data_IF_358302576768
#
_entry.id   IF_358302576768
#
_cell.length_a   1.000
_cell.length_b   1.000
_cell.length_c   1.000
_cell.angle_alpha   90.00
_cell.angle_beta   90.00
_cell.angle_gamma   90.00
#
_symmetry.space_group_name_H-M   'P 1'
#
loop_
_entity.id
_entity.type
_entity.pdbx_description
1 polymer ?
#
# COMPACT_ATOMS: atom_id res chain seq x y z
N UNK A 1 4.10 -8.70 6.58
CA UNK A 1 4.00 -9.05 5.51
C UNK A 1 4.33 -10.84 5.66
N UNK A 2 3.68 -12.22 5.30
CA UNK A 2 4.81 -13.31 5.59
C UNK A 2 4.38 -14.09 4.16
N UNK A 3 6.12 -14.48 4.17
CA UNK A 3 5.92 -15.47 3.06
C UNK A 3 5.71 -16.82 3.20
N UNK A 4 4.28 -17.67 2.64
CA UNK A 4 3.90 -18.98 2.85
C UNK A 4 4.87 -19.66 1.95
N UNK A 5 5.82 -20.59 2.68
CA UNK A 5 6.11 -21.94 1.90
C UNK A 5 5.43 -22.94 1.56
N UNK A 6 4.33 -23.38 1.75
CA UNK A 6 3.05 -24.12 1.58
C UNK A 6 1.78 -22.88 1.19
N UNK A 7 1.01 -22.65 0.22
CA UNK A 7 0.39 -21.99 -0.20
C UNK A 7 -1.21 -23.49 -0.07
N UNK A 8 -0.85 -24.24 -0.61
CA UNK A 8 -2.52 -25.58 -0.48
C UNK A 8 -2.44 -25.50 1.06
N UNK A 9 -1.50 -25.61 1.55
CA UNK A 9 -1.87 -26.26 3.31
C UNK A 9 -2.18 -24.95 3.74
N UNK A 10 -1.62 -23.81 3.76
CA UNK A 10 -2.34 -22.71 4.48
C UNK A 10 -3.77 -22.62 3.79
N UNK A 11 -4.40 -23.10 2.56
CA UNK A 11 -5.14 -22.37 1.87
C UNK A 11 -6.33 -23.51 2.44
N UNK A 12 -5.80 -24.99 2.87
CA UNK A 12 -6.65 -25.84 3.79
C UNK A 12 -6.94 -25.25 5.08
N UNK A 13 -6.16 -24.87 5.77
CA UNK A 13 -6.18 -24.36 7.17
C UNK A 13 -7.49 -23.27 7.10
N UNK A 14 -6.63 -22.17 6.21
CA UNK A 14 -7.89 -21.36 6.05
C UNK A 14 -8.95 -21.28 5.85
N UNK A 15 -9.37 -22.63 5.05
CA UNK A 15 -11.06 -22.81 4.71
C UNK A 15 -11.39 -23.55 6.02
N UNK A 16 -10.85 -23.92 6.67
CA UNK A 16 -11.25 -25.04 7.66
C UNK A 16 -12.02 -24.10 8.74
N UNK A 17 -11.14 -22.73 8.88
CA UNK A 17 -10.66 -21.92 10.07
C UNK A 17 -11.93 -20.91 9.80
N UNK A 18 -12.35 -20.70 8.52
CA UNK A 18 -13.07 -19.45 8.04
C UNK A 18 -14.59 -20.35 7.58
N UNK A 19 -14.61 -21.20 6.84
CA UNK A 19 -15.63 -21.74 6.18
C UNK A 19 -16.41 -22.69 6.94
N UNK A 20 -15.39 -23.60 7.91
CA UNK A 20 -16.28 -24.73 8.31
C UNK A 20 -16.27 -24.37 10.01
N UNK A 21 -15.33 -23.90 10.43
CA UNK A 21 -15.55 -23.11 12.35
C UNK A 21 -16.58 -21.87 12.24
N UNK A 22 -16.12 -20.81 10.50
CA UNK A 22 -17.02 -19.63 11.05
C UNK A 22 -16.32 -18.67 11.91
N UNK A 23 -15.10 -18.65 11.51
CA UNK A 23 -13.93 -17.66 12.09
C UNK A 23 -13.96 -16.43 11.01
N UNK A 24 -13.54 -15.30 11.48
CA UNK A 24 -13.87 -14.04 10.81
C UNK A 24 -11.82 -13.74 10.92
N UNK A 25 -11.79 -13.69 9.61
CA UNK A 25 -10.33 -12.85 9.20
C UNK A 25 -10.23 -11.77 8.69
N UNK A 26 -8.96 -11.05 8.71
CA UNK A 26 -8.56 -9.89 8.21
C UNK A 26 -7.34 -9.90 7.24
N UNK A 27 -7.12 -11.05 6.78
CA UNK A 27 -6.64 -11.66 5.99
C UNK A 27 -5.96 -10.28 4.07
N UNK A 28 -5.36 -10.00 4.03
CA UNK A 28 -4.95 -9.78 2.12
C UNK A 28 -3.80 -10.83 1.54
N UNK A 29 -3.54 -10.49 0.94
CA UNK A 29 -2.79 -11.47 -0.42
C UNK A 29 -1.81 -9.89 -1.35
N UNK A 30 -0.71 -10.28 -1.35
CA UNK A 30 0.36 -9.13 -2.01
C UNK A 30 0.05 -9.86 -3.48
N UNK A 31 -0.32 -8.86 -4.45
CA UNK A 31 -0.31 -9.28 -5.96
C UNK A 31 0.92 -8.92 -6.46
N UNK A 32 1.24 -10.31 -7.47
CA UNK A 32 2.36 -10.20 -8.39
C UNK A 32 2.32 -9.09 -8.82
N UNK A 33 3.77 -8.38 -8.95
CA UNK A 33 3.97 -7.37 -10.00
C UNK A 33 4.01 -7.15 -10.96
N UNK A 34 4.26 -7.88 -11.41
CA UNK A 34 4.74 -8.20 -13.31
C UNK A 34 3.44 -9.17 -14.14
N UNK A 35 3.17 -10.06 -13.93
CA UNK A 35 2.56 -11.02 -14.41
C UNK A 35 0.83 -11.63 -13.46
N UNK A 36 -0.12 -11.72 -13.45
CA UNK A 36 -1.08 -12.42 -12.39
C UNK A 36 -2.07 -12.34 -12.86
N UNK A 37 -3.70 -13.29 -12.17
CA UNK A 37 -4.94 -12.84 -12.56
C UNK A 37 -5.53 -11.14 -13.07
N UNK A 38 -6.24 -11.24 -13.89
CA UNK A 38 -6.89 -9.73 -14.31
C UNK A 38 -8.07 -9.55 -12.80
N UNK A 39 -7.94 -8.99 -11.84
CA UNK A 39 -8.32 -8.58 -10.55
C UNK A 39 -9.18 -7.46 -10.64
N UNK A 40 -10.48 -6.88 -10.99
CA UNK A 40 -10.90 -5.76 -10.70
C UNK A 40 -11.64 -5.35 -9.53
N UNK A 41 -11.58 -4.15 -9.14
CA UNK A 41 -12.19 -3.66 -8.00
C UNK A 41 -12.86 -2.23 -8.07
N UNK A 42 -14.09 -2.15 -8.26
CA UNK A 42 -15.55 -0.94 -8.62
C UNK A 42 -15.79 -0.56 -7.00
N UNK A 43 -15.62 0.91 -6.66
CA UNK A 43 -15.78 1.12 -5.72
C UNK A 43 -17.23 1.97 -6.18
N UNK A 44 -18.27 2.16 -5.78
CA UNK A 44 -19.39 3.10 -5.82
C UNK A 44 -19.64 3.98 -4.71
N UNK A 45 -19.82 5.37 -4.95
CA UNK A 45 -20.00 5.97 -3.90
C UNK A 45 -21.78 6.93 -4.34
N UNK A 46 -22.40 6.85 -3.32
CA UNK A 46 -23.79 7.47 -3.44
C UNK A 46 -23.87 8.40 -2.61
N UNK A 47 -24.84 8.86 -2.44
CA UNK A 47 -25.50 9.77 -1.53
C UNK A 47 -25.70 9.28 -0.35
N UNK A 48 -26.17 9.93 0.94
CA UNK A 48 -26.97 9.08 2.23
C UNK A 48 -28.01 8.69 2.06
N UNK A 49 -28.87 8.59 0.90
CA UNK A 49 -30.03 8.35 0.81
C UNK A 49 -30.54 7.45 -0.08
N UNK A 50 -29.07 6.89 -0.47
CA UNK A 50 -29.05 5.74 -1.39
C UNK A 50 -28.88 4.01 -0.28
N UNK A 51 -29.86 3.29 -0.08
CA UNK A 51 -29.88 2.75 1.25
C UNK A 51 -29.54 1.29 0.92
N UNK A 52 -29.89 0.75 -1.03
CA UNK A 52 -30.04 -0.47 -1.84
C UNK A 52 -28.84 0.09 -3.01
N UNK A 53 -28.16 -1.50 -3.11
CA UNK A 53 -27.92 -1.58 -4.33
C UNK A 53 -28.67 -1.15 -5.85
N UNK A 54 -27.57 -0.46 -6.42
CA UNK A 54 -28.23 0.37 -7.55
C UNK A 54 -28.17 -0.46 -9.16
N UNK A 55 -26.93 -1.58 -8.69
CA UNK A 55 -26.30 -2.68 -10.41
C UNK A 55 -27.55 -3.60 -9.85
N UNK A 56 -27.57 -3.97 -11.58
CA UNK A 56 -28.35 -5.30 -12.02
C UNK A 56 -27.88 -6.34 -11.78
N UNK A 57 -27.95 -7.76 -12.20
CA UNK A 57 -27.09 -8.77 -12.44
C UNK A 57 -27.13 -8.22 -14.55
N UNK A 58 -27.68 -8.27 -15.03
CA UNK A 58 -27.75 -7.42 -16.08
C UNK A 58 -26.98 -6.57 -16.49
N UNK A 59 -26.96 -5.73 -15.43
CA UNK A 59 -25.37 -5.26 -15.95
C UNK A 59 -24.05 -5.84 -15.65
N UNK A 60 -23.69 -6.37 -14.73
CA UNK A 60 -23.13 -7.25 -14.57
C UNK A 60 -22.74 -8.28 -15.90
N UNK A 61 -23.56 -8.52 -16.22
CA UNK A 61 -23.68 -9.43 -17.59
C UNK A 61 -22.75 -8.83 -18.56
N UNK A 62 -23.42 -7.33 -19.00
CA UNK A 62 -23.30 -6.52 -19.53
C UNK A 62 -21.38 -6.24 -19.31
N UNK A 63 -21.07 -5.72 -18.47
CA UNK A 63 -19.38 -5.51 -18.07
C UNK A 63 -18.90 -6.81 -18.40
N UNK A 64 -19.41 -7.62 -17.93
CA UNK A 64 -18.16 -9.30 -18.41
C UNK A 64 -17.68 -9.06 -19.62
N UNK A 65 -19.03 -9.07 -20.74
CA UNK A 65 -18.98 -9.24 -22.15
C UNK A 65 -18.00 -7.95 -22.71
N UNK A 66 -18.29 -6.62 -21.76
CA UNK A 66 -17.77 -5.48 -22.48
C UNK A 66 -16.16 -5.47 -22.15
N UNK A 67 -15.61 -6.45 -21.00
CA UNK A 67 -14.42 -6.88 -20.77
C UNK A 67 -13.57 -7.61 -21.46
N UNK A 68 -14.29 -9.08 -21.43
CA UNK A 68 -14.00 -9.78 -22.58
C UNK A 68 -14.09 -9.02 -23.50
N UNK A 69 -14.67 -8.79 -24.57
CA UNK A 69 -14.28 -8.06 -25.98
C UNK A 69 -13.14 -7.10 -25.80
N UNK A 70 -12.97 -6.07 -25.19
CA UNK A 70 -11.28 -5.54 -24.62
C UNK A 70 -10.28 -6.22 -24.39
N UNK A 71 -10.59 -7.43 -23.81
CA UNK A 71 -9.70 -8.42 -23.76
C UNK A 71 -9.41 -9.39 -25.25
N UNK A 72 -10.39 -9.88 -25.69
CA UNK A 72 -9.78 -10.22 -27.35
C UNK A 72 -9.49 -9.18 -28.29
N UNK A 73 -9.64 -8.07 -27.84
CA UNK A 73 -8.49 -7.26 -28.80
C UNK A 73 -7.16 -7.34 -27.89
N UNK A 74 -6.90 -7.48 -27.12
CA UNK A 74 -5.32 -7.26 -26.33
C UNK A 74 -4.70 -8.09 -26.69
N UNK A 75 -5.48 -9.39 -26.59
CA UNK A 75 -4.86 -11.12 -26.95
C UNK A 75 -4.92 -12.16 -27.80
N UNK A 76 -4.44 -13.15 -28.21
CA UNK A 76 -5.01 -13.87 -28.89
C UNK A 76 -5.60 -15.21 -28.15
N UNK A 77 -6.84 -15.78 -28.01
CA UNK A 77 -7.56 -16.64 -27.53
C UNK A 77 -7.98 -17.62 -28.53
N UNK A 78 -7.14 -18.74 -28.22
CA UNK A 78 -8.15 -20.42 -29.05
C UNK A 78 -9.02 -19.99 -29.08
N UNK A 79 -9.75 -20.95 -29.98
CA UNK A 79 -11.00 -20.94 -30.42
C UNK A 79 -11.35 -22.13 -29.11
N UNK A 80 -12.47 -23.31 -28.56
CA UNK A 80 -12.40 -23.86 -27.56
C UNK A 80 -12.09 -23.68 -26.00
N UNK A 81 -11.80 -22.02 -25.97
CA UNK A 81 -11.59 -21.89 -24.87
C UNK A 81 -12.31 -21.73 -23.67
N UNK A 82 -12.65 -22.01 -22.61
CA UNK A 82 -13.35 -21.71 -21.25
C UNK A 82 -12.63 -20.65 -20.26
N UNK A 83 -13.29 -19.71 -20.29
CA UNK A 83 -12.27 -18.91 -19.22
C UNK A 83 -13.16 -18.08 -17.92
N UNK A 84 -12.96 -18.75 -16.34
CA UNK A 84 -13.89 -18.09 -15.52
C UNK A 84 -13.86 -17.42 -14.98
N UNK A 85 -15.19 -16.58 -14.74
CA UNK A 85 -15.41 -15.18 -14.52
C UNK A 85 -15.78 -14.92 -12.86
N UNK A 86 -15.29 -14.55 -12.16
CA UNK A 86 -15.91 -14.49 -10.53
C UNK A 86 -16.11 -13.41 -9.97
N UNK A 87 -17.45 -13.69 -9.81
CA UNK A 87 -17.83 -12.04 -9.36
C UNK A 87 -18.43 -12.07 -7.83
N UNK A 88 -17.81 -11.03 -6.80
CA UNK A 88 -17.95 -10.62 -5.36
C UNK A 88 -19.05 -10.32 -4.97
N UNK A 89 -19.86 -9.75 -4.47
CA UNK A 89 -20.37 -8.45 -3.73
C UNK A 89 -20.74 -8.75 -2.56
N UNK A 90 -20.50 -7.20 -1.14
CA UNK A 90 -21.42 -7.56 -0.48
C UNK A 90 -22.86 -8.02 -0.34
N UNK A 91 -23.29 -8.68 0.64
CA UNK A 91 -25.19 -8.70 0.64
C UNK A 91 -25.62 -6.88 0.56
N UNK A 92 -24.88 -6.62 1.56
CA UNK A 92 -25.86 -4.86 1.82
C UNK A 92 -24.51 -3.99 1.40
N UNK A 93 -25.25 -2.38 1.29
CA UNK A 93 -24.88 -1.37 1.13
C UNK A 93 -23.91 -0.54 2.27
N UNK A 94 -22.38 -0.31 2.24
CA UNK A 94 -22.25 0.37 3.66
C UNK A 94 -22.48 1.81 3.30
N UNK A 95 -23.36 2.17 4.84
CA UNK A 95 -23.74 3.70 5.12
C UNK A 95 -22.71 4.07 5.76
N UNK A 96 -22.04 4.93 5.56
CA UNK A 96 -21.48 5.73 6.50
C UNK A 96 -21.66 7.21 6.87
N UNK A 97 -21.34 7.89 7.73
CA UNK A 97 -22.01 9.50 7.75
C UNK A 97 -22.15 10.44 7.09
N UNK A 98 -21.36 10.40 5.68
CA UNK A 98 -21.48 11.21 4.77
C UNK A 98 -21.41 10.92 3.38
N UNK A 99 -21.29 9.67 3.07
CA UNK A 99 -21.96 8.74 1.71
C UNK A 99 -21.96 7.24 2.20
N UNK A 100 -22.72 6.55 0.74
CA UNK A 100 -23.07 5.14 0.86
C UNK A 100 -21.85 4.81 -0.20
N UNK A 101 -21.64 3.28 0.30
CA UNK A 101 -20.70 2.78 -0.49
C UNK A 101 -21.28 1.16 -1.23
N UNK A 102 -20.89 1.02 -1.89
CA UNK A 102 -21.04 -0.28 -2.39
C UNK A 102 -20.04 -0.47 -3.31
N UNK A 103 -19.79 -1.73 -3.59
CA UNK A 103 -19.09 -2.28 -4.52
C UNK A 103 -18.72 -3.81 -4.86
N UNK A 104 -18.06 -3.91 -6.44
CA UNK A 104 -17.79 -5.12 -7.18
C UNK A 104 -16.38 -5.43 -7.07
N UNK A 105 -16.12 -6.82 -6.58
CA UNK A 105 -14.81 -7.24 -6.89
C UNK A 105 -15.28 -8.26 -7.83
N UNK A 106 -14.16 -8.76 -8.74
CA UNK A 106 -14.62 -9.43 -9.94
C UNK A 106 -13.17 -10.18 -10.18
N UNK A 107 -13.04 -11.22 -10.68
CA UNK A 107 -11.50 -11.88 -11.10
C UNK A 107 -12.04 -12.50 -12.25
N UNK A 108 -11.30 -12.39 -13.18
CA UNK A 108 -11.23 -13.18 -14.71
C UNK A 108 -9.82 -14.09 -14.88
N UNK A 109 -10.38 -15.06 -14.99
CA UNK A 109 -9.70 -16.53 -14.77
C UNK A 109 -7.88 -16.20 -16.10
N UNK A 110 -7.69 -15.16 -16.33
CA UNK A 110 -6.35 -14.71 -17.19
C UNK A 110 -5.81 -14.68 -16.34
N UNK A 111 -4.59 -15.32 -16.48
CA UNK A 111 -2.92 -15.02 -16.39
C UNK A 111 -2.48 -13.88 -17.48
N UNK A 112 -2.23 -12.70 -17.05
CA UNK A 112 -2.36 -11.32 -17.91
C UNK A 112 -1.39 -10.48 -17.10
N UNK A 113 -0.14 -10.24 -17.82
CA UNK A 113 1.16 -8.68 -17.71
C UNK A 113 0.61 -7.56 -17.40
N UNK A 114 1.11 -7.41 -15.93
CA UNK A 114 0.55 -5.83 -15.71
C UNK A 114 0.71 -4.71 -16.79
N UNK A 115 1.34 -4.15 -17.72
CA UNK A 115 1.51 -3.85 -19.01
C UNK A 115 -0.04 -4.11 -19.47
N UNK A 116 -0.49 -4.91 -19.80
CA UNK A 116 -1.64 -5.10 -20.83
C UNK A 116 -3.01 -5.17 -19.65
N UNK A 117 -2.82 -4.98 -18.30
CA UNK A 117 -4.14 -5.04 -17.42
C UNK A 117 -4.33 -3.41 -17.50
N UNK A 118 -2.71 -2.55 -17.40
CA UNK A 118 -3.02 -1.48 -17.20
C UNK A 118 -4.01 -0.47 -18.61
N UNK A 119 -3.88 -0.98 -19.73
CA UNK A 119 -3.77 -0.83 -20.90
C UNK A 119 -5.72 -1.23 -20.94
N UNK A 120 -5.93 -2.60 -20.46
CA UNK A 120 -7.14 -3.14 -20.63
C UNK A 120 -7.99 -2.27 -19.20
N UNK A 121 -7.83 -1.33 -18.12
CA UNK A 121 -7.88 -0.45 -17.49
C UNK A 121 -8.17 1.03 -18.12
N UNK A 122 -7.55 1.48 -18.89
CA UNK A 122 -7.68 2.45 -19.54
C UNK A 122 -8.47 2.79 -20.44
N UNK A 123 -8.49 1.84 -21.25
CA UNK A 123 -9.51 1.53 -21.92
C UNK A 123 -10.64 1.45 -21.59
N UNK A 124 -11.27 0.92 -20.64
CA UNK A 124 -12.49 0.48 -19.38
C UNK A 124 -12.89 1.22 -19.21
N UNK A 125 -12.19 2.25 -18.28
CA UNK A 125 -12.87 3.29 -17.43
C UNK A 125 -13.32 4.51 -19.02
N UNK A 126 -12.85 4.34 -20.02
CA UNK A 126 -13.85 5.64 -21.17
C UNK A 126 -15.05 4.69 -21.08
N UNK A 127 -15.68 3.38 -20.84
CA UNK A 127 -16.64 2.39 -21.50
C UNK A 127 -17.36 2.09 -20.12
N UNK A 128 -17.31 2.41 -18.67
CA UNK A 128 -17.85 2.44 -18.00
C UNK A 128 -19.29 2.83 -17.67
N UNK A 129 -19.43 4.15 -18.52
CA UNK A 129 -20.21 4.94 -19.04
C UNK A 129 -21.69 4.29 -19.61
N UNK A 130 -21.24 3.27 -20.26
CA UNK A 130 -21.83 2.96 -21.30
C UNK A 130 -22.92 1.80 -20.41
N UNK A 131 -22.33 0.95 -19.59
CA UNK A 131 -23.65 -0.20 -18.60
C UNK A 131 -23.67 0.55 -17.43
N UNK A 132 -23.05 1.61 -16.65
CA UNK A 132 -23.06 2.26 -15.49
C UNK A 132 -23.38 3.65 -15.66
N UNK A 133 -23.77 4.50 -16.65
CA UNK A 133 -23.92 5.63 -16.78
C UNK A 133 -25.57 6.32 -15.91
N UNK A 134 -26.45 5.39 -15.58
CA UNK A 134 -27.51 5.56 -15.18
C UNK A 134 -27.60 5.51 -13.23
N UNK A 135 -26.28 5.57 -12.89
CA UNK A 135 -26.13 5.09 -11.19
C UNK A 135 -25.82 6.46 -11.12
N UNK A 136 -26.66 7.16 -9.68
CA UNK A 136 -26.33 7.96 -9.28
C UNK A 136 -25.26 8.08 -8.55
N UNK A 137 -23.90 8.38 -8.67
CA UNK A 137 -22.80 7.83 -8.55
C UNK A 137 -22.60 9.70 -8.45
N UNK A 138 -21.36 9.70 -7.35
CA UNK A 138 -21.07 10.86 -6.63
C UNK A 138 -19.29 10.67 -7.16
N UNK A 139 -18.51 9.79 -7.44
CA UNK A 139 -17.47 9.67 -7.35
C UNK A 139 -16.93 9.49 -9.62
N UNK A 140 -15.90 10.08 -9.71
CA UNK A 140 -15.40 9.56 -10.86
C UNK A 140 -15.26 8.21 -11.42
N UNK A 141 -15.39 8.23 -12.80
CA UNK A 141 -14.97 6.72 -13.29
C UNK A 141 -13.82 6.06 -13.02
N UNK A 142 -12.88 7.19 -13.24
CA UNK A 142 -11.53 7.10 -12.54
C UNK A 142 -11.06 6.03 -11.34
N UNK A 143 -12.23 6.88 -10.45
CA UNK A 143 -11.92 6.59 -8.89
C UNK A 143 -13.05 5.66 -8.70
N UNK A 144 -14.19 4.90 -9.41
CA UNK A 144 -14.70 3.58 -9.64
C UNK A 144 -13.93 2.19 -9.77
N UNK A 145 -13.08 2.61 -10.90
CA UNK A 145 -12.49 1.21 -11.01
C UNK A 145 -11.16 1.34 -10.37
N UNK A 146 -10.79 0.74 -9.26
CA UNK A 146 -9.24 1.21 -8.63
C UNK A 146 -8.07 0.82 -9.57
N UNK A 147 -7.39 1.97 -9.51
CA UNK A 147 -5.81 1.69 -10.31
C UNK A 147 -4.83 0.77 -9.58
N UNK A 148 -5.14 0.78 -8.31
CA UNK A 148 -4.22 0.53 -7.47
C UNK A 148 -4.11 -1.05 -6.97
N UNK A 149 -5.09 -1.85 -7.14
CA UNK A 149 -5.35 -2.84 -8.08
C UNK A 149 -4.75 -3.36 -9.31
N UNK A 150 -5.54 -2.57 -9.94
CA UNK A 150 -4.76 -2.72 -12.11
C UNK A 150 -3.29 -2.98 -11.71
N UNK A 151 -2.85 -2.10 -10.75
CA UNK A 151 -0.99 -1.92 -10.93
C UNK A 151 -0.47 -2.57 -9.48
N UNK A 152 -1.30 -3.40 -9.34
CA UNK A 152 -0.58 -4.57 -7.88
C UNK A 152 -0.10 -3.48 -7.14
N UNK A 153 -0.36 -2.38 -6.78
CA UNK A 153 0.42 -1.24 -5.97
C UNK A 153 -0.42 -1.61 -4.65
N UNK A 154 -1.41 -2.51 -4.48
CA UNK A 154 -2.06 -2.82 -3.14
C UNK A 154 -2.49 -4.22 -2.90
N UNK A 155 -2.56 -4.29 -1.86
CA UNK A 155 -3.16 -5.86 -1.47
C UNK A 155 -4.62 -5.90 -2.19
N UNK A 156 -4.81 -7.09 -2.24
CA UNK A 156 -6.11 -7.72 -2.71
C UNK A 156 -6.75 -8.80 -1.55
N UNK A 157 -7.43 -8.30 -0.91
CA UNK A 157 -8.19 -9.24 0.24
C UNK A 157 -8.95 -10.67 0.25
N UNK A 158 -8.05 -11.72 0.84
CA UNK A 158 -8.57 -12.86 0.40
C UNK A 158 -9.82 -13.05 0.94
N UNK A 159 -10.04 -14.06 -0.40
CA UNK A 159 -11.79 -14.37 0.11
C UNK A 159 -12.07 -14.89 1.24
N UNK A 160 -13.22 -14.85 1.60
CA UNK A 160 -13.56 -14.81 3.45
C UNK A 160 -12.97 -14.06 4.36
N UNK A 161 -12.29 -12.91 4.16
CA UNK A 161 -11.48 -12.12 4.47
C UNK A 161 -12.35 -10.75 4.89
N UNK A 162 -12.31 -10.10 5.80
CA UNK A 162 -12.96 -8.47 5.55
C UNK A 162 -12.37 -7.82 6.36
N UNK A 163 -12.57 -6.41 5.78
CA UNK A 163 -11.78 -5.18 6.71
C UNK A 163 -13.16 -5.14 8.47
N UNK A 164 -12.18 -4.25 9.44
CA UNK A 164 -12.62 -4.38 10.21
C UNK A 164 -14.17 -4.01 10.15
N UNK A 165 -15.30 -3.97 11.40
CA UNK A 165 -16.74 -3.48 10.85
C UNK A 165 -17.49 -3.29 9.70
N UNK A 166 -16.80 -4.21 8.43
CA UNK A 166 -17.59 -4.30 7.37
C UNK A 166 -17.82 -6.15 7.48
N UNK A 167 -18.59 -6.09 6.05
CA UNK A 167 -19.23 -7.22 5.76
C UNK A 167 -17.60 -7.93 5.16
N UNK A 168 -18.13 -9.45 4.72
CA UNK A 168 -17.20 -9.83 3.53
C UNK A 168 -17.78 -9.88 2.45
N UNK A 169 -16.60 -9.72 1.72
CA UNK A 169 -17.48 -9.94 -0.27
C UNK A 169 -17.45 -11.28 -0.19
N UNK A 170 -18.60 -12.09 -1.00
CA UNK A 170 -19.45 -13.04 -1.23
C UNK A 170 -19.18 -13.42 -2.32
N UNK A 171 -18.93 -14.70 -2.88
CA UNK A 171 -19.44 -15.12 -3.92
C UNK A 171 -20.43 -15.16 -4.87
N UNK A 172 -20.99 -14.02 -5.57
CA UNK A 172 -22.52 -13.78 -6.31
C UNK A 172 -22.69 -14.55 -7.33
N UNK A 173 -21.63 -14.57 -8.42
CA UNK A 173 -22.09 -15.05 -9.94
C UNK A 173 -20.77 -15.62 -10.15
N UNK A 174 -20.72 -17.00 -10.51
CA UNK A 174 -19.22 -17.41 -11.58
C UNK A 174 -20.10 -17.97 -13.04
N UNK A 175 -19.36 -17.21 -13.83
CA UNK A 175 -19.47 -17.27 -15.12
C UNK A 175 -18.79 -18.36 -15.68
N UNK A 176 -18.85 -19.27 -16.89
CA UNK A 176 -17.82 -19.71 -18.12
C UNK A 176 -18.24 -18.84 -19.75
N UNK A 177 -16.93 -18.04 -19.49
CA UNK A 177 -17.11 -17.04 -20.63
C UNK A 177 -16.32 -18.58 -21.95
N UNK A 178 -16.99 -18.82 -23.07
CA UNK A 178 -16.52 -19.74 -23.64
C UNK A 178 -16.17 -19.25 -25.30
N UNK A 179 -15.48 -19.95 -26.15
CA UNK A 179 -14.97 -19.30 -27.09
C UNK A 179 -15.27 -20.69 -28.23
N UNK A 180 -16.06 -20.09 -29.00
CA UNK A 180 -16.49 -20.77 -30.36
C UNK A 180 -15.25 -20.95 -31.44
N UNK A 181 -15.53 -21.45 -32.12
CA UNK A 181 -14.86 -22.47 -33.39
C UNK A 181 -14.99 -21.08 -34.68
N UNK A 182 -15.74 -20.24 -34.61
CA UNK A 182 -15.83 -18.47 -35.30
C UNK A 182 -15.46 -17.48 -34.64
N UNK A 183 -14.95 -17.84 -33.44
CA UNK A 183 -14.38 -17.01 -32.28
C UNK A 183 -15.42 -15.88 -31.37
N UNK A 184 -16.87 -16.23 -32.18
CA UNK A 184 -17.87 -15.92 -30.91
C UNK A 184 -17.53 -16.25 -29.45
N UNK A 185 -18.09 -15.70 -28.39
CA UNK A 185 -18.12 -16.47 -27.06
C UNK A 185 -19.77 -16.04 -26.49
N UNK A 186 -19.82 -17.13 -25.80
CA UNK A 186 -21.81 -17.35 -24.96
C UNK A 186 -21.08 -17.05 -23.56
N UNK A 187 -21.40 -16.26 -23.09
CA UNK A 187 -21.47 -16.51 -21.45
C UNK A 187 -22.22 -17.22 -20.48
N UNK A 188 -21.98 -18.48 -19.73
CA UNK A 188 -22.73 -19.27 -19.43
C UNK A 188 -22.78 -18.92 -17.71
N UNK A 189 -24.10 -19.21 -16.97
CA UNK A 189 -23.66 -18.83 -15.94
C UNK A 189 -23.93 -19.99 -14.84
N UNK A 190 -22.96 -20.93 -13.99
CA UNK A 190 -22.87 -21.10 -13.17
C UNK A 190 -23.35 -21.55 -11.71
N UNK A 191 -24.10 -22.52 -11.23
CA UNK A 191 -24.29 -22.68 -10.15
C UNK A 191 -23.60 -22.21 -8.77
N UNK A 192 -23.59 -21.22 -8.52
CA UNK A 192 -22.78 -21.34 -6.77
C UNK A 192 -22.61 -21.84 -6.33
N UNK A 193 -23.65 -22.86 -6.08
CA UNK A 193 -23.79 -23.40 -5.09
C UNK A 193 -23.34 -24.83 -5.25
N UNK A 194 -22.73 -25.28 -6.30
CA UNK A 194 -21.65 -26.12 -6.16
C UNK A 194 -20.12 -25.80 -6.50
N UNK A 195 -20.18 -24.73 -6.44
CA UNK A 195 -18.66 -24.41 -6.90
C UNK A 195 -18.32 -24.94 -4.89
N UNK A 196 -17.36 -25.84 -5.56
CA UNK A 196 -16.47 -26.54 -4.27
C UNK A 196 -15.88 -25.59 -4.05
N UNK A 197 -15.98 -25.20 -2.63
CA UNK A 197 -14.55 -24.03 -1.74
C UNK A 197 -13.87 -24.95 -1.35
N UNK A 198 -13.48 -26.02 -1.34
CA UNK A 198 -12.30 -26.70 -0.51
C UNK A 198 -11.54 -26.79 -1.55
N UNK A 199 -11.61 -27.26 -2.77
CA UNK A 199 -10.55 -27.67 -3.70
C UNK A 199 -10.58 -26.54 -4.83
N UNK A 200 -11.45 -25.64 -5.10
CA UNK A 200 -11.46 -24.10 -6.05
C UNK A 200 -10.85 -23.00 -5.71
N UNK A 201 -11.16 -23.06 -3.93
CA UNK A 201 -10.80 -21.78 -3.20
C UNK A 201 -9.76 -21.03 -3.73
N UNK A 202 -8.87 -21.67 -4.16
CA UNK A 202 -7.50 -21.21 -4.78
C UNK A 202 -7.84 -20.50 -6.00
N UNK A 203 -8.76 -21.23 -6.91
CA UNK A 203 -9.19 -20.22 -8.24
C UNK A 203 -9.23 -18.63 -7.48
N UNK A 204 -9.82 -18.29 -6.68
CA UNK A 204 -10.36 -16.92 -6.30
C UNK A 204 -8.72 -15.94 -5.35
N UNK A 205 -7.74 -16.32 -5.08
CA UNK A 205 -6.63 -16.01 -4.85
C UNK A 205 -6.07 -15.38 -5.93
N UNK A 206 -5.35 -14.11 -5.67
CA UNK A 206 -4.58 -13.35 -6.63
C UNK A 206 -2.95 -14.01 -6.68
N UNK A 207 -2.78 -14.93 -5.77
CA UNK A 207 -1.74 -15.86 -5.60
C UNK A 207 -1.94 -17.31 -6.92
N UNK A 208 -2.83 -17.20 -7.22
CA UNK A 208 -3.07 -18.31 -8.12
C UNK A 208 -2.51 -18.44 -9.50
N UNK A 209 -1.81 -19.30 -9.92
CA UNK A 209 -1.08 -18.97 -11.44
C UNK A 209 -1.61 -20.42 -12.43
N UNK A 210 -2.67 -20.94 -11.59
CA UNK A 210 -2.86 -22.04 -12.97
C UNK A 210 -4.29 -21.02 -13.94
N UNK A 211 -4.43 -20.17 -13.74
CA UNK A 211 -5.06 -19.24 -14.53
C UNK A 211 -4.35 -19.43 -16.41
N UNK A 212 -5.37 -19.45 -17.35
CA UNK A 212 -4.48 -19.74 -18.58
C UNK A 212 -3.61 -18.04 -18.83
N UNK A 213 -2.68 -18.36 -19.66
CA UNK A 213 -2.14 -17.10 -20.31
C UNK A 213 -2.29 -17.37 -21.74
N UNK A 214 -2.57 -15.92 -22.48
CA UNK A 214 -2.11 -15.85 -24.17
C UNK A 214 -1.79 -14.63 -24.67
N UNK A 215 -1.16 -15.14 -25.59
CA UNK A 215 -0.27 -14.39 -26.21
C UNK A 215 -0.53 -12.73 -26.75
N UNK A 216 0.24 -11.88 -26.33
CA UNK A 216 -0.11 -10.47 -26.84
C UNK A 216 -0.36 -10.36 -28.38
N UNK A 217 -1.51 -9.88 -28.85
CA UNK A 217 -1.75 -9.20 -30.41
C UNK A 217 -0.22 -8.59 -31.05
N UNK A 218 0.08 -8.48 -32.00
CA UNK A 218 1.36 -7.73 -32.40
C UNK A 218 0.72 -6.18 -32.67
N UNK A 219 -0.79 -6.12 -32.83
CA UNK A 219 -1.18 -4.89 -33.06
C UNK A 219 -1.50 -3.98 -31.71
N UNK A 220 -1.24 -4.79 -30.23
CA UNK A 220 -0.96 -4.11 -29.18
C UNK A 220 0.57 -3.81 -29.28
N UNK A 221 1.23 -4.35 -29.77
CA UNK A 221 3.19 -3.90 -29.01
C UNK A 221 3.33 -2.87 -28.91
N UNK A 222 2.91 -1.86 -29.46
CA UNK A 222 3.58 -0.15 -29.50
C UNK A 222 2.58 0.23 -28.33
N UNK A 223 1.83 0.02 -28.57
CA UNK A 223 0.66 0.69 -27.03
C UNK A 223 1.54 0.28 -26.32
N UNK A 224 1.90 -1.02 -25.84
CA UNK A 224 2.66 -1.98 -24.81
C UNK A 224 4.03 -1.46 -24.39
N UNK A 225 4.69 -1.00 -25.18
CA UNK A 225 6.01 -0.68 -24.79
C UNK A 225 5.68 0.78 -24.90
N UNK A 226 5.00 1.72 -25.25
CA UNK A 226 4.59 2.99 -24.55
C UNK A 226 4.08 3.08 -23.43
N UNK A 227 3.47 2.10 -22.37
CA UNK A 227 3.22 1.71 -21.08
C UNK A 227 4.72 1.31 -20.56
N UNK A 228 5.47 0.53 -21.00
CA UNK A 228 6.39 0.31 -20.55
C UNK A 228 7.41 1.22 -20.52
N UNK A 229 7.79 2.02 -21.69
CA UNK A 229 8.51 2.90 -21.51
C UNK A 229 8.44 3.95 -20.80
N UNK A 230 6.50 4.74 -20.37
CA UNK A 230 5.74 5.51 -20.02
C UNK A 230 6.14 4.87 -18.59
N UNK A 231 6.10 3.87 -17.96
CA UNK A 231 6.91 3.06 -16.67
C UNK A 231 8.37 3.27 -16.59
N UNK A 232 9.20 3.35 -17.42
CA UNK A 232 10.88 3.78 -17.39
C UNK A 232 10.89 4.80 -17.75
N UNK A 233 9.86 5.80 -18.19
CA UNK A 233 9.90 7.36 -17.94
C UNK A 233 8.39 8.00 -17.26
N UNK A 234 7.92 7.01 -16.70
CA UNK A 234 7.22 7.28 -15.55
C UNK A 234 6.98 7.23 -14.06
N UNK A 235 8.70 6.97 -13.83
CA UNK A 235 9.00 6.75 -12.61
C UNK A 235 9.12 8.19 -12.30
N UNK A 236 8.36 9.30 -13.24
CA UNK A 236 8.10 10.82 -12.23
C UNK A 236 7.31 10.94 -11.58
N UNK A 237 7.83 10.93 -10.19
CA UNK A 237 7.54 10.64 -8.77
C UNK A 237 5.88 11.59 -8.97
N UNK A 238 4.89 11.16 -8.78
CA UNK A 238 3.94 11.59 -8.53
C UNK A 238 4.06 12.00 -7.53
N UNK A 239 4.26 12.89 -6.78
CA UNK A 239 3.95 13.59 -4.97
C UNK A 239 2.50 13.63 -5.31
N UNK A 240 1.51 12.81 -4.33
CA UNK A 240 0.15 12.76 -4.09
C UNK A 240 -0.21 14.38 -3.75
N UNK A 241 -0.35 15.06 -4.71
CA UNK A 241 -1.98 16.42 -4.60
C UNK A 241 -1.71 16.53 -5.91
N UNK A 242 -3.10 16.90 -6.86
CA UNK A 242 -3.29 17.10 -7.98
C UNK A 242 -3.34 18.72 -8.16
N UNK A 243 -2.58 19.26 -7.24
CA UNK A 243 -2.57 20.37 -7.32
C UNK A 243 -1.59 21.36 -7.65
N UNK A 244 -0.16 21.30 -7.55
CA UNK A 244 1.35 21.79 -7.39
C UNK A 244 2.31 21.07 -7.48
N UNK A 245 3.33 21.37 -8.67
CA UNK A 245 4.43 20.75 -8.74
C UNK A 245 4.51 19.06 -9.48
N UNK A 246 4.00 19.21 -10.90
CA UNK A 246 3.72 18.03 -11.19
C UNK A 246 5.14 17.00 -11.32
N UNK A 247 6.41 17.85 -11.16
CA UNK A 247 8.14 17.75 -11.67
C UNK A 247 8.54 17.80 -10.89
N UNK A 248 9.44 17.43 -10.20
CA UNK A 248 10.71 17.77 -9.37
C UNK A 248 11.47 18.89 -10.29
N UNK A 249 11.65 17.97 -11.81
CA UNK A 249 12.63 18.64 -12.28
C UNK A 249 12.26 20.15 -13.24
N UNK A 250 11.29 20.29 -12.86
CA UNK A 250 10.93 21.89 -13.06
C UNK A 250 11.20 22.77 -11.94
N UNK A 251 11.92 22.51 -10.72
CA UNK A 251 12.83 22.94 -9.98
C UNK A 251 13.87 23.97 -10.37
N UNK A 252 13.24 25.44 -9.77
CA UNK A 252 14.63 26.63 -10.81
C UNK A 252 15.30 27.34 -9.09
N UNK A 253 14.75 26.93 -7.59
CA UNK A 253 14.96 27.38 -6.57
C UNK A 253 14.72 27.00 -5.52
N UNK A 254 15.73 27.31 -4.50
CA UNK A 254 15.84 26.72 -3.30
C UNK A 254 13.85 26.72 -2.40
N UNK A 255 13.66 27.73 -2.59
CA UNK A 255 12.20 28.09 -1.92
C UNK A 255 11.17 27.21 -2.74
N UNK A 256 11.39 26.50 -3.57
CA UNK A 256 10.67 25.98 -4.57
C UNK A 256 10.56 24.27 -4.21
N UNK A 257 12.22 24.11 -4.06
CA UNK A 257 12.19 22.81 -3.43
C UNK A 257 12.07 22.55 -1.29
N UNK A 258 12.03 23.75 -0.73
CA UNK A 258 11.72 24.16 0.41
C UNK A 258 10.47 23.53 0.56
N UNK A 259 9.33 23.92 -0.25
CA UNK A 259 7.61 24.11 -0.04
C UNK A 259 7.69 22.74 -0.75
N UNK A 260 8.36 21.83 -1.99
CA UNK A 260 7.60 20.53 -2.37
C UNK A 260 8.27 19.68 -1.08
N UNK A 261 9.10 19.21 -0.04
CA UNK A 261 9.96 18.94 0.90
C UNK A 261 8.82 18.88 1.67
N UNK A 262 8.21 19.70 2.14
CA UNK A 262 7.41 20.70 2.94
C UNK A 262 6.30 19.75 3.23
N UNK A 263 5.71 20.06 1.80
CA UNK A 263 4.53 18.89 1.25
C UNK A 263 4.82 17.23 1.29
N UNK A 264 5.80 16.67 0.52
CA UNK A 264 6.08 15.44 1.06
C UNK A 264 6.15 14.98 2.43
N UNK A 265 6.85 15.56 3.14
CA UNK A 265 7.19 15.22 4.75
C UNK A 265 5.20 15.20 5.48
N UNK A 266 4.61 16.45 4.99
CA UNK A 266 3.48 16.85 5.58
C UNK A 266 2.47 15.35 5.22
N UNK A 267 2.64 15.06 4.23
CA UNK A 267 1.73 13.87 3.32
C UNK A 267 2.21 12.52 3.34
N UNK A 268 2.86 12.05 4.21
CA UNK A 268 3.73 10.59 4.13
C UNK A 268 2.30 10.19 5.14
N UNK A 269 2.27 8.99 4.82
CA UNK A 269 1.08 8.22 5.53
C UNK A 269 1.58 7.79 6.91
N UNK A 270 0.91 7.35 7.55
CA UNK A 270 1.48 6.97 8.96
C UNK A 270 2.35 5.49 8.52
N UNK A 271 1.60 4.15 7.48
CA UNK A 271 1.92 3.63 7.17
C UNK A 271 3.23 3.47 6.35
N UNK A 272 3.64 4.65 5.81
CA UNK A 272 4.95 5.40 5.51
C UNK A 272 5.78 5.86 6.18
N UNK A 273 5.78 6.40 7.56
CA UNK A 273 6.73 6.71 8.21
C UNK A 273 8.18 6.71 8.03
N UNK A 274 8.86 5.68 8.17
CA UNK A 274 9.71 5.56 7.60
C UNK A 274 10.77 6.42 6.37
N UNK A 275 9.72 6.95 5.70
CA UNK A 275 10.17 7.69 4.14
C UNK A 275 10.38 8.93 5.45
N UNK A 276 9.52 9.25 5.68
CA UNK A 276 9.85 10.74 6.88
C UNK A 276 11.07 10.13 7.45
N UNK A 277 11.10 9.01 8.54
CA UNK A 277 12.45 9.32 9.79
C UNK A 277 13.71 9.01 8.53
N UNK A 278 13.25 8.49 7.16
CA UNK A 278 14.56 8.22 6.51
C UNK A 278 15.13 9.79 6.01
N UNK A 279 14.51 10.64 5.42
CA UNK A 279 14.20 12.12 4.88
C UNK A 279 15.09 12.79 6.33
N UNK A 280 14.35 12.93 7.50
CA UNK A 280 15.14 13.70 8.71
C UNK A 280 16.48 13.08 8.95
N UNK A 281 16.94 11.75 9.19
CA UNK A 281 18.42 11.06 9.01
C UNK A 281 19.10 11.62 7.94
N UNK A 282 18.49 11.59 6.89
CA UNK A 282 19.25 11.95 5.56
C UNK A 282 19.49 13.79 5.45
N UNK A 283 18.48 14.28 6.14
CA UNK A 283 19.15 15.43 6.69
C UNK A 283 19.93 16.53 7.69
N UNK A 284 20.47 15.34 8.38
CA UNK A 284 20.93 15.82 9.67
C UNK A 284 22.47 15.25 9.48
N UNK A 285 22.81 14.55 8.16
CA UNK A 285 24.07 14.26 8.11
C UNK A 285 24.89 15.35 7.32
N UNK A 286 26.36 15.61 7.46
CA UNK A 286 27.23 17.09 7.70
C UNK A 286 27.34 17.09 6.32
N UNK A 287 28.26 18.25 5.87
CA UNK A 287 29.06 18.42 4.64
C UNK A 287 29.98 17.29 3.98
N UNK A 288 30.16 16.44 5.47
CA UNK A 288 31.33 14.67 4.65
C UNK A 288 30.97 13.97 4.29
N UNK A 289 29.54 14.01 4.05
CA UNK A 289 28.29 13.11 3.17
C UNK A 289 27.93 14.13 1.74
N UNK A 290 27.38 15.05 1.97
CA UNK A 290 26.91 15.78 0.47
C UNK A 290 28.24 16.18 -0.48
N UNK A 291 29.50 16.86 0.41
CA UNK A 291 30.65 17.30 -0.38
C UNK A 291 31.53 16.08 -1.48
N UNK A 292 31.59 14.93 -1.05
CA UNK A 292 32.72 13.92 -1.58
C UNK A 292 31.50 13.28 -2.38
N UNK A 293 31.85 13.08 -3.51
CA UNK A 293 30.92 12.41 -4.14
C UNK A 293 31.12 11.03 -4.03
N UNK A 294 31.98 10.36 -3.77
CA UNK A 294 31.64 8.70 -3.28
C UNK A 294 30.79 8.33 -2.25
N UNK A 295 30.62 9.29 -1.00
CA UNK A 295 29.53 9.22 0.07
C UNK A 295 28.39 9.80 -0.58
N UNK A 296 28.29 10.91 -1.14
CA UNK A 296 27.06 11.47 -1.72
C UNK A 296 26.37 10.27 -2.50
N UNK A 297 27.13 9.98 -4.02
CA UNK A 297 26.18 8.90 -4.48
C UNK A 297 26.19 7.55 -3.72
N UNK A 298 26.91 7.40 -2.36
CA UNK A 298 26.04 6.11 -1.41
C UNK A 298 24.71 6.46 -1.00
N UNK A 299 24.85 7.95 -0.62
CA UNK A 299 23.18 8.14 -0.25
C UNK A 299 21.98 7.91 -1.04
N UNK A 300 22.34 8.66 -2.40
CA UNK A 300 21.58 8.49 -2.82
C UNK A 300 21.10 6.76 -3.63
N UNK A 301 22.16 5.79 -3.47
CA UNK A 301 21.92 4.26 -3.47
C UNK A 301 20.91 4.03 -2.34
N UNK A 302 21.66 4.73 -1.18
CA UNK A 302 20.64 4.26 -0.04
C UNK A 302 19.58 4.18 0.40
N UNK A 303 19.02 5.79 -0.27
CA UNK A 303 17.54 6.24 -0.87
C UNK A 303 16.35 5.22 -1.96
N UNK A 304 17.56 5.46 -2.91
CA UNK A 304 17.07 4.76 -4.39
C UNK A 304 16.59 3.21 -3.48
N UNK A 305 17.29 2.13 -2.86
CA UNK A 305 16.92 1.00 -2.46
C UNK A 305 15.74 1.17 -1.04
N UNK A 306 15.83 2.14 -0.74
CA UNK A 306 14.54 2.38 0.23
C UNK A 306 13.14 2.33 -0.39
N UNK A 307 12.97 3.18 -1.25
CA UNK A 307 12.00 3.85 -2.02
C UNK A 307 12.66 5.12 -2.68
N UNK A 308 12.08 4.64 -4.12
CA UNK A 308 11.52 6.04 -5.18
C UNK A 308 11.13 7.20 -4.54
N UNK A 309 10.28 7.21 -4.28
CA UNK A 309 9.62 8.62 -3.09
C UNK A 309 11.04 9.56 -3.14
N UNK A 310 11.74 8.46 -2.22
CA UNK A 310 12.87 9.44 -1.61
C UNK A 310 13.68 10.43 -2.92
N UNK A 311 13.75 10.17 -3.99
CA UNK A 311 14.17 11.15 -4.77
C UNK A 311 14.50 12.80 -3.79
N UNK A 312 13.24 13.32 -3.68
CA UNK A 312 13.25 14.54 -3.46
C UNK A 312 14.23 14.86 -2.20
N UNK A 313 14.18 13.62 -1.46
CA UNK A 313 14.92 13.50 -0.11
C UNK A 313 16.42 13.95 -0.81
N UNK A 314 17.02 13.09 -1.93
CA UNK A 314 18.28 13.07 -2.44
C UNK A 314 18.45 14.50 -3.11
N UNK A 315 17.14 15.45 -3.77
CA UNK A 315 17.44 16.61 -4.40
C UNK A 315 17.47 17.52 -3.11
N UNK A 316 17.04 17.46 -1.64
CA UNK A 316 17.04 18.29 -0.90
C UNK A 316 18.58 18.04 0.09
N UNK A 317 19.04 17.31 -0.14
CA UNK A 317 20.13 16.55 0.41
C UNK A 317 21.32 17.29 0.06
N UNK A 318 21.33 17.01 -1.84
CA UNK A 318 22.10 17.76 -2.65
C UNK A 318 22.26 19.34 -2.72
N UNK A 319 20.76 19.77 -2.38
CA UNK A 319 21.49 21.13 -2.17
C UNK A 319 21.70 21.80 -1.11
N UNK A 320 22.19 21.04 -0.06
CA UNK A 320 23.17 21.58 0.96
C UNK A 320 24.25 21.89 0.50
N UNK A 321 24.97 21.14 -0.87
CA UNK A 321 25.95 21.60 -1.40
C UNK A 321 26.35 23.16 -2.01
N UNK A 322 27.35 23.88 -1.39
CA UNK A 322 28.13 25.13 -2.45
C UNK A 322 27.78 24.93 -3.77
N UNK A 323 28.06 23.38 -4.08
CA UNK A 323 27.86 23.09 -5.69
C UNK A 323 26.84 22.91 -6.34
N UNK A 324 26.03 22.71 -5.76
CA UNK A 324 24.39 22.26 -6.16
C UNK A 324 24.06 23.29 -6.93
N UNK A 325 23.06 23.25 -8.15
CA UNK A 325 22.85 23.61 -9.32
C UNK A 325 21.69 23.15 -9.95
N UNK A 326 20.54 23.89 -9.48
CA UNK A 326 18.45 23.14 -9.86
C UNK A 326 18.79 22.96 -11.27
N UNK A 327 19.04 23.40 -12.62
CA UNK A 327 19.58 23.75 -13.76
C UNK A 327 20.27 21.86 -14.04
N UNK A 328 20.76 21.27 -12.98
CA UNK A 328 21.25 19.91 -12.70
C UNK A 328 20.17 18.50 -12.33
N UNK A 329 18.86 19.30 -11.67
CA UNK A 329 18.06 18.26 -11.55
C UNK A 329 17.67 17.16 -12.40
N UNK A 330 17.49 17.43 -13.32
CA UNK A 330 17.32 16.58 -14.39
C UNK A 330 18.15 15.52 -14.75
N UNK A 331 19.61 15.75 -14.49
CA UNK A 331 20.75 14.85 -15.04
C UNK A 331 20.60 14.25 -13.76
N UNK A 332 20.16 14.68 -12.16
CA UNK A 332 20.56 13.98 -10.93
C UNK A 332 19.28 12.67 -11.44
N UNK A 333 17.97 13.10 -12.09
CA UNK A 333 16.99 12.05 -12.26
C UNK A 333 17.41 11.31 -12.89
N UNK A 334 18.16 11.27 -13.78
CA UNK A 334 18.43 10.25 -15.45
C UNK A 334 19.58 10.04 -14.23
N UNK A 335 20.36 10.42 -13.31
CA UNK A 335 21.58 9.57 -12.84
C UNK A 335 20.55 8.26 -11.25
N UNK A 336 19.72 8.93 -10.74
CA UNK A 336 19.07 8.08 -10.43
C UNK A 336 18.24 7.16 -10.65
N UNK A 337 17.74 7.42 -11.96
CA UNK A 337 16.85 6.21 -12.98
C UNK A 337 17.71 5.11 -13.11
N UNK A 338 19.43 5.24 -13.11
CA UNK A 338 19.98 4.23 -13.65
C UNK A 338 21.01 3.38 -12.36
N UNK A 339 20.38 3.94 -11.25
CA UNK A 339 20.67 3.18 -9.54
C UNK A 339 19.78 1.74 -10.17
N UNK A 340 21.10 0.92 -10.01
CA UNK A 340 20.37 -0.92 -9.92
C UNK A 340 19.73 -0.95 -8.78
N UNK A 341 18.67 -1.10 -8.64
CA UNK A 341 18.18 -2.13 -7.04
C UNK A 341 18.80 -3.01 -7.09
N UNK A 342 19.80 -3.42 -5.78
CA UNK A 342 20.73 -4.57 -5.63
C UNK A 342 19.82 -5.73 -4.92
N UNK A 343 20.95 -6.52 -4.60
CA UNK A 343 20.62 -7.72 -3.92
C UNK A 343 20.46 -7.72 -2.19
N UNK A 344 20.15 -8.35 -2.03
CA UNK A 344 20.20 -8.19 0.33
C UNK A 344 20.57 -7.51 0.93
N UNK A 345 22.41 -7.53 0.08
CA UNK A 345 22.83 -6.72 0.64
C UNK A 345 23.22 -5.46 0.60
N UNK A 346 22.55 -4.19 -0.04
CA UNK A 346 22.69 -3.03 -0.33
C UNK A 346 22.42 -2.06 0.74
N UNK A 347 22.82 -1.28 0.25
CA UNK A 347 22.60 0.12 0.97
C UNK A 347 20.93 0.37 1.17
N UNK A 348 20.64 0.56 2.70
CA UNK A 348 19.55 0.92 2.55
C UNK A 348 19.21 2.01 3.55
N UNK A 349 18.26 3.04 3.83
CA UNK A 349 17.76 3.30 4.86
C UNK A 349 18.38 2.55 6.49
N UNK A 350 18.62 1.91 6.73
CA UNK A 350 19.59 1.30 7.63
C UNK A 350 20.91 1.83 7.80
N UNK A 351 21.77 1.64 6.65
CA UNK A 351 22.78 2.90 6.24
C UNK A 351 23.30 4.10 6.74
N UNK A 352 21.47 4.91 6.65
CA UNK A 352 21.54 6.16 6.82
C UNK A 352 21.19 6.24 8.36
N UNK A 353 20.56 5.91 8.86
CA UNK A 353 20.19 5.70 10.52
C UNK A 353 21.90 5.52 10.93
N UNK A 354 22.61 4.36 10.18
CA UNK A 354 24.01 4.47 11.32
C UNK A 354 25.22 5.53 10.59
N UNK A 355 24.90 6.21 9.74
CA UNK A 355 25.65 7.23 9.31
C UNK A 355 25.22 8.53 10.12
N UNK A 356 24.32 8.68 10.01
CA UNK A 356 23.60 9.91 10.93
C UNK A 356 23.26 9.46 12.70
N UNK A 357 23.69 8.01 13.26
CA UNK A 357 24.38 8.02 14.49
C UNK A 357 25.73 8.52 14.76
N UNK A 358 26.61 8.05 13.93
CA UNK A 358 28.38 8.37 13.80
C UNK A 358 28.34 9.46 13.36
N UNK A 359 27.80 10.45 12.38
CA UNK A 359 28.25 12.00 12.17
C UNK A 359 27.87 13.54 13.14
N UNK A 360 26.39 13.20 13.16
CA UNK A 360 25.74 13.65 13.99
C UNK A 360 25.03 12.94 15.30
N UNK A 361 25.43 13.32 16.40
CA UNK A 361 24.87 12.17 17.10
C UNK A 361 23.83 12.82 18.57
N UNK A 362 23.94 13.82 18.12
CA UNK A 362 22.91 15.01 19.07
C UNK A 362 21.78 14.99 18.42
N UNK A 363 21.61 15.20 16.23
CA UNK A 363 20.85 15.49 15.82
C UNK A 363 19.93 14.39 16.02
N UNK A 364 20.66 13.44 15.70
CA UNK A 364 20.40 11.63 15.38
C UNK A 364 19.87 11.58 16.80
N UNK A 365 19.89 11.32 18.13
CA UNK A 365 18.80 11.36 19.07
C UNK A 365 17.59 12.42 19.22
N UNK A 366 17.36 13.40 18.26
CA UNK A 366 16.53 14.51 18.42
C UNK A 366 15.31 14.25 18.04
N UNK A 367 15.90 13.46 16.65
CA UNK A 367 14.80 12.94 15.52
C UNK A 367 14.04 11.67 16.26
N UNK A 368 14.97 10.88 16.81
CA UNK A 368 14.56 9.26 17.45
C UNK A 368 13.46 10.59 18.57
N UNK A 369 13.85 11.00 19.12
CA UNK A 369 12.75 11.46 20.20
C UNK A 369 11.34 12.41 19.44
N UNK A 370 11.86 12.71 18.67
CA UNK A 370 10.41 12.95 17.83
C UNK A 370 9.67 12.14 16.99
N UNK A 371 10.38 11.46 16.68
CA UNK A 371 9.87 9.82 16.39
C UNK A 371 8.89 9.04 17.28
N UNK A 372 9.23 8.76 18.47
CA UNK A 372 8.76 8.11 19.31
C UNK A 372 7.87 9.11 19.80
N UNK A 373 7.48 10.55 20.06
CA UNK A 373 6.26 11.31 20.52
C UNK A 373 5.75 11.14 19.37
N UNK A 374 5.83 11.06 18.25
CA UNK A 374 4.92 10.48 17.25
C UNK A 374 3.75 9.43 17.38
N UNK A 375 4.51 8.45 17.35
CA UNK A 375 4.19 7.22 17.50
C UNK A 375 2.95 7.20 19.03
N UNK A 376 3.76 7.74 20.30
CA UNK A 376 2.70 8.38 21.62
C UNK A 376 1.85 8.83 21.31
N UNK A 377 2.02 9.85 20.14
CA UNK A 377 0.61 10.76 19.79
C UNK A 377 -0.37 9.43 19.13
N UNK A 378 -0.32 8.85 17.93
CA UNK A 378 -0.88 8.06 17.76
C UNK A 378 -1.42 6.98 18.19
N UNK A 379 -0.87 6.66 19.85
CA UNK A 379 -1.50 5.48 20.59
C UNK A 379 -2.76 6.04 21.10
N UNK A 380 -2.86 7.27 21.72
CA UNK A 380 -3.69 7.91 22.31
C UNK A 380 -4.52 8.10 21.27
N UNK A 381 -4.68 8.52 19.97
CA UNK A 381 -5.72 8.79 19.25
C UNK A 381 -6.24 7.70 18.86
N UNK A 382 -5.52 6.28 18.78
CA UNK A 382 -6.36 4.77 17.92
C UNK A 382 -6.25 3.95 19.15
N UNK A 383 -5.42 3.75 20.36
CA UNK A 383 -5.39 2.81 21.23
C UNK A 383 -5.33 1.19 20.93
N UNK A 384 -4.29 1.29 19.69
CA UNK A 384 -4.58 -0.13 18.75
C UNK A 384 -3.06 -1.17 19.49
N UNK A 385 -3.28 -2.56 19.94
CA UNK A 385 -2.28 -3.30 20.28
C UNK A 385 -0.72 -2.76 19.40
N UNK A 386 -1.07 -2.64 18.01
CA UNK A 386 -0.15 -2.48 16.79
C UNK A 386 1.08 -1.06 16.88
N UNK A 387 -0.06 0.10 17.41
CA UNK A 387 0.21 1.56 17.49
C UNK A 387 1.10 1.03 18.78
N UNK A 388 1.27 0.80 19.73
CA UNK A 388 1.66 0.08 20.74
C UNK A 388 2.73 -0.41 21.02
N UNK A 389 2.71 -1.77 19.97
CA UNK A 389 3.89 -2.15 19.57
C UNK A 389 4.92 -1.52 18.87
N UNK A 390 4.45 -0.62 17.84
CA UNK A 390 5.45 0.57 17.45
C UNK A 390 5.98 1.33 18.45
N UNK A 391 5.31 1.87 19.27
CA UNK A 391 6.16 2.75 20.83
C UNK A 391 6.95 1.76 20.61
N UNK A 392 6.81 0.84 21.11
CA UNK A 392 7.61 -0.31 21.83
C UNK A 392 8.63 -0.63 21.06
N UNK A 393 8.90 -0.56 19.48
CA UNK A 393 9.53 -1.01 18.57
C UNK A 393 10.12 0.01 18.76
N UNK A 394 10.02 1.06 18.67
CA UNK A 394 10.93 2.71 18.39
C UNK A 394 11.66 3.36 19.51
N UNK A 395 11.16 2.89 20.86
CA UNK A 395 11.89 2.69 22.28
C UNK A 395 12.97 1.55 21.89
N UNK A 396 12.98 0.20 21.61
CA UNK A 396 13.68 -0.63 22.22
C UNK A 396 13.90 -1.28 21.35
N UNK A 397 14.00 -1.05 19.99
CA UNK A 397 15.32 -1.74 18.51
C UNK A 397 16.18 -1.75 18.95
N UNK A 398 17.14 -1.04 19.31
CA UNK A 398 18.46 -0.92 19.49
C UNK A 398 18.74 -1.58 21.20
N UNK A 399 18.03 -2.48 21.86
CA UNK A 399 18.48 -2.82 23.27
C UNK A 399 17.92 -4.46 23.26
N UNK A 400 16.83 -4.61 22.32
CA UNK A 400 16.29 -6.03 22.81
C UNK A 400 15.98 -6.19 21.07
N UNK A 401 15.63 -7.37 21.37
CA UNK A 401 15.75 -8.76 19.93
C UNK A 401 14.99 -9.83 20.61
N UNK A 402 14.06 -10.03 19.44
CA UNK A 402 13.33 -11.65 19.64
C UNK A 402 13.79 -12.23 18.35
N UNK A 403 14.36 -13.33 19.34
CA UNK A 403 14.88 -14.37 18.12
C UNK A 403 13.85 -15.62 17.98
N UNK A 404 13.12 -15.64 18.62
CA UNK A 404 12.04 -16.95 17.98
C UNK A 404 10.85 -16.67 19.47
N UNK A 405 9.61 -16.13 18.43
CA UNK A 405 8.70 -16.32 19.26
C UNK A 405 8.39 -17.36 19.76
N UNK A 406 8.07 -18.49 19.12
CA UNK A 406 7.33 -19.36 19.45
C UNK A 406 7.88 -20.04 20.39
N UNK A 407 9.41 -19.85 20.72
CA UNK A 407 10.42 -20.07 21.96
C UNK A 407 10.36 -19.39 23.39
N UNK A 408 10.03 -17.71 23.22
CA UNK A 408 10.03 -16.99 24.00
C UNK A 408 11.56 -16.46 23.97
N UNK A 409 11.87 -16.92 23.06
CA UNK A 409 13.67 -16.18 23.16
C UNK A 409 13.68 -15.04 22.65
N UNK A 410 14.45 -14.27 24.13
CA UNK A 410 14.71 -12.43 23.60
C UNK A 410 16.10 -12.72 24.53
N UNK A 411 16.68 -11.21 23.52
CA UNK A 411 18.72 -10.84 23.73
C UNK A 411 17.89 -9.56 24.39
N UNK A 412 18.71 -8.78 25.04
CA UNK A 412 19.62 -7.53 25.35
C UNK A 412 20.98 -7.32 25.31
N UNK A 413 20.70 -6.21 24.42
CA UNK A 413 22.22 -5.61 24.00
C UNK A 413 22.60 -4.98 25.07
N UNK A 414 23.36 -5.38 25.91
CA UNK A 414 24.60 -4.66 26.98
C UNK A 414 25.67 -5.10 26.90
N UNK A 415 26.58 -4.28 27.37
CA UNK A 415 28.23 -4.11 27.60
C UNK A 415 28.94 -4.98 26.29
N UNK A 416 28.31 -4.30 25.41
CA UNK A 416 28.86 -4.26 23.62
C UNK A 416 28.37 -5.84 23.29
N UNK A 417 27.55 -6.52 23.21
CA UNK A 417 27.18 -8.19 23.09
C UNK A 417 25.59 -8.20 23.42
N UNK A 418 25.09 -9.08 22.76
CA UNK A 418 23.46 -9.46 23.10
C UNK A 418 23.74 -10.74 24.12
N UNK A 419 23.10 -10.52 25.46
CA UNK A 419 22.93 -11.71 26.36
C UNK A 419 21.61 -11.92 25.96
N UNK A 420 21.24 -13.54 26.49
CA UNK A 420 19.67 -14.01 26.71
C UNK A 420 18.67 -13.40 27.54
N UNK A 421 17.94 -13.15 27.49
CA UNK A 421 16.94 -12.50 28.52
C UNK A 421 15.63 -13.45 28.60
N UNK A 422 15.49 -14.27 29.61
CA UNK A 422 14.85 -15.31 29.56
C UNK A 422 13.68 -14.57 29.65
N UNK A 423 12.26 -15.08 28.81
CA UNK A 423 11.28 -14.52 28.66
C UNK A 423 10.90 -13.07 28.62
N UNK A 424 12.32 -12.23 27.95
CA UNK A 424 12.27 -10.87 27.80
C UNK A 424 12.15 -10.37 29.09
N UNK A 425 12.03 -10.63 30.00
CA UNK A 425 11.87 -10.34 31.39
C UNK A 425 12.23 -8.41 31.70
N UNK A 426 13.54 -7.79 31.48
CA UNK A 426 14.09 -6.54 30.99
C UNK A 426 13.45 -5.99 30.40
N UNK A 427 12.58 -6.65 29.24
CA UNK A 427 11.94 -5.62 28.22
C UNK A 427 10.89 -5.40 28.67
N UNK A 428 9.58 -6.43 29.75
CA UNK A 428 8.52 -5.94 30.49
C UNK A 428 9.26 -5.08 31.93
N UNK A 429 10.35 -5.27 32.23
CA UNK A 429 10.88 -4.28 33.54
C UNK A 429 10.68 -2.57 32.73
N UNK A 430 11.02 -2.57 31.61
CA UNK A 430 11.34 -1.41 30.67
C UNK A 430 10.31 -1.09 30.55
N UNK A 431 9.31 -1.73 29.81
CA UNK A 431 7.84 -1.62 30.04
C UNK A 431 7.32 -0.61 31.19
N UNK A 432 7.20 -1.35 32.10
CA UNK A 432 6.58 -1.01 33.13
C UNK A 432 7.32 0.01 34.26
N UNK A 433 8.84 0.64 34.00
CA UNK A 433 8.98 1.40 34.15
C UNK A 433 9.26 2.93 33.58
N UNK A 434 9.89 2.62 32.01
CA UNK A 434 9.82 3.68 31.25
C UNK A 434 8.91 4.00 30.15
N UNK A 435 8.07 3.11 29.71
CA UNK A 435 7.23 3.44 29.08
C UNK A 435 5.68 4.06 29.89
N UNK A 436 5.45 3.50 31.17
CA UNK A 436 4.36 3.91 32.07
C UNK A 436 5.14 5.72 31.90
N UNK A 437 6.08 5.64 32.51
CA UNK A 437 6.72 7.19 32.77
C UNK A 437 6.43 8.07 32.01
N UNK A 438 6.40 7.41 30.62
CA UNK A 438 6.33 8.43 29.60
C UNK A 438 4.93 8.89 29.52
N UNK A 439 4.33 7.79 29.47
CA UNK A 439 2.30 8.11 29.39
C UNK A 439 2.01 9.12 30.37
N UNK A 440 2.63 8.50 31.64
CA UNK A 440 1.87 9.55 32.63
C UNK A 440 2.39 10.88 32.56
N UNK A 441 3.86 11.20 32.85
CA UNK A 441 4.16 12.71 31.95
C UNK A 441 3.28 13.25 30.80
N UNK A 442 2.60 12.24 29.30
CA UNK A 442 1.94 12.96 28.82
C UNK A 442 0.51 13.40 29.33
N UNK A 443 0.11 12.37 29.94
CA UNK A 443 -1.00 12.63 31.18
C UNK A 443 -0.94 13.62 31.77
N UNK A 444 -0.30 14.36 32.46
CA UNK A 444 0.04 15.37 33.08
C UNK A 444 0.27 16.21 32.64
N UNK A 445 0.50 15.97 31.41
CA UNK A 445 0.85 17.18 30.10
C UNK A 445 -0.52 18.06 30.07
N UNK A 446 -0.93 16.82 29.42
CA UNK A 446 -3.22 17.34 28.92
C UNK A 446 -3.34 17.77 29.83
N UNK A 447 -3.19 17.60 31.36
CA UNK A 447 -4.50 17.27 32.23
C UNK A 447 -4.20 19.14 32.87
N UNK A 448 -2.65 19.68 32.88
CA UNK A 448 -2.11 21.05 32.76
C UNK A 448 -2.97 21.72 31.61
N UNK A 449 -2.97 21.38 30.53
CA UNK A 449 -3.09 22.34 29.45
C UNK A 449 -4.91 22.63 29.57
N UNK A 450 -5.87 21.22 29.88
CA UNK A 450 -6.80 21.44 30.51
C UNK A 450 -7.48 22.45 31.59
N UNK A 451 -6.62 22.29 32.90
CA UNK A 451 -6.19 23.41 33.66
C UNK A 451 -5.79 24.69 33.74
N UNK A 452 -5.29 24.96 32.86
CA UNK A 452 -4.46 26.56 32.82
C UNK A 452 -5.56 27.75 31.95
N UNK A 453 -6.93 26.84 31.66
CA UNK A 453 -7.88 27.88 30.96
C UNK A 453 -7.81 28.34 29.67
N UNK A 454 -6.68 28.43 29.10
CA UNK A 454 -6.13 28.46 27.69
C UNK A 454 -7.35 27.99 26.84
N UNK A 455 -8.20 27.24 26.81
CA UNK A 455 -9.10 26.99 26.00
C UNK A 455 -10.35 27.05 26.42
N UNK A 456 -11.61 27.62 25.62
CA UNK A 456 -12.57 27.51 26.35
C UNK A 456 -13.23 26.16 26.09
N UNK A 457 -14.14 25.73 27.82
CA UNK A 457 -14.50 24.59 28.09
C UNK A 457 -15.55 24.22 27.09
N UNK A 458 -16.52 25.13 26.40
CA UNK A 458 -16.93 24.62 25.53
C UNK A 458 -16.75 24.54 24.00
N UNK A 459 -15.89 24.84 24.07
CA UNK A 459 -14.78 24.63 22.10
C UNK A 459 -14.51 23.17 22.09
N UNK A 460 -14.59 22.16 20.37
CA UNK A 460 -13.96 20.94 20.04
C UNK A 460 -13.12 21.26 20.68
N UNK A 461 -11.78 21.86 20.51
CA UNK A 461 -10.51 21.71 21.30
C UNK A 461 -10.29 21.32 22.83
N UNK A 462 -11.31 22.00 23.35
CA UNK A 462 -11.60 21.64 24.93
C UNK A 462 -12.17 19.78 25.19
N UNK A 463 -12.95 19.36 24.62
CA UNK A 463 -13.57 18.31 23.80
C UNK A 463 -12.26 17.26 23.77
N UNK A 464 -11.90 18.20 23.07
CA UNK A 464 -11.32 16.65 22.19
C UNK A 464 -9.31 16.34 23.04
N UNK A 465 -9.18 17.45 23.79
CA UNK A 465 -8.18 17.06 24.78
C UNK A 465 -8.96 16.76 25.94
N UNK A 466 -9.91 16.19 26.40
CA UNK A 466 -10.38 15.85 27.44
C UNK A 466 -10.74 14.00 27.21
N UNK A 467 -11.31 14.03 25.65
CA UNK A 467 -11.18 12.31 25.14
C UNK A 467 -10.10 11.95 25.02
N UNK A 468 -8.50 12.68 24.71
CA UNK A 468 -7.11 12.24 24.88
C UNK A 468 -6.59 11.90 26.40
#
# INVERSE_FOLDING_TARGET
SYTLDDLDEFYAKYYKHVFQDGKFEFLTEKQNRDIGPIMLDFDFRYSTDVEEKQHTEEDINEMVNLYFQEISELVDIPSRTVIPVFIFEKENVNMLDNTTKDGIHMIIGIHMERGLQIILRNRMVSKLKEVWGELPLENTWEEVLDEGVTKATVNWQLYGSRKPGNESYVLKYHYDLEVDEDNDWTLSINDVKKFDMKTDFKLLSAQYEGHQSFEMKDSIRAEFEAVKTKKKSKSKLKIVDKNKLEDITQITNQDELDTLVQHFVDHIESNEYTLKETHMYTMCLTDKYYIPYDKWIRVGWALKNTSDKLFITWIAFSAQSPSFEFDKISDFYDMWCRFETANEDCLTFKSIIYWAKNDNPEKYDEIRQETISYFIEKTIDNQTDFDFALVLYQMYKDRFTCVSIKKDAWYIYRNHRWEENEGGTDLRMAISQELFQIYFNKQMELVKQISSGTTDPTSEKHKDLQSR
#
